data_IF_420302799031
#
_entry.id   IF_420302799031
#
_cell.length_a   1.000
_cell.length_b   1.000
_cell.length_c   1.000
_cell.angle_alpha   90.00
_cell.angle_beta   90.00
_cell.angle_gamma   90.00
#
_symmetry.space_group_name_H-M   'P 1'
#
loop_
_entity.id
_entity.type
_entity.pdbx_description
1 polymer ?
#
# COMPACT_ATOMS: atom_id res chain seq x y z
N UNK A 1 14.47 -8.21 -9.83
CA UNK A 1 13.24 -7.63 -8.88
C UNK A 1 12.89 -8.00 -7.89
N UNK A 2 12.88 -7.28 -6.82
CA UNK A 2 12.36 -8.09 -5.39
C UNK A 2 10.87 -7.17 -5.44
N UNK A 3 9.83 -7.84 -4.88
CA UNK A 3 8.59 -7.34 -4.84
C UNK A 3 8.23 -7.55 -3.34
N UNK A 4 7.73 -6.40 -2.71
CA UNK A 4 7.15 -6.67 -1.49
C UNK A 4 5.56 -6.32 -1.39
N UNK A 5 4.58 -7.50 -1.23
CA UNK A 5 3.59 -7.21 -1.46
C UNK A 5 2.71 -7.29 -0.25
N UNK A 6 2.21 -6.15 0.24
CA UNK A 6 1.94 -6.22 1.92
C UNK A 6 0.34 -5.37 2.21
N UNK A 7 -0.47 -5.51 2.48
CA UNK A 7 -1.56 -4.40 3.10
C UNK A 7 -1.41 -4.19 4.07
N UNK A 8 -2.11 -3.11 4.42
CA UNK A 8 -2.21 -2.24 5.91
C UNK A 8 -3.82 -1.46 5.99
N UNK A 9 -4.20 -1.83 7.18
CA UNK A 9 -5.34 -1.21 7.53
C UNK A 9 -4.46 0.06 7.66
N UNK A 10 -5.58 1.07 7.25
CA UNK A 10 -5.23 3.38 7.29
C UNK A 10 -6.83 3.51 8.08
N UNK A 11 -6.62 4.63 8.77
CA UNK A 11 -7.72 5.49 8.94
C UNK A 11 -8.21 6.54 7.90
N UNK A 12 -9.41 6.41 7.48
CA UNK A 12 -9.92 6.77 6.77
C UNK A 12 -10.66 8.20 7.46
N UNK A 13 -10.19 9.51 7.97
CA UNK A 13 -10.24 10.48 9.12
C UNK A 13 -11.72 10.77 8.19
N UNK A 14 -11.65 11.40 6.95
CA UNK A 14 -12.72 11.90 6.38
C UNK A 14 -14.22 11.02 6.76
N UNK A 15 -14.34 9.85 6.30
CA UNK A 15 -15.23 8.84 6.58
C UNK A 15 -15.16 8.24 8.34
N UNK A 16 -14.00 8.63 8.67
CA UNK A 16 -13.92 8.33 9.96
C UNK A 16 -14.46 6.22 10.59
N UNK A 17 -13.75 5.89 9.10
CA UNK A 17 -13.72 4.00 9.41
C UNK A 17 -12.23 3.83 8.89
N UNK A 18 -11.74 2.59 9.70
CA UNK A 18 -10.76 1.68 8.80
C UNK A 18 -10.99 1.34 7.50
N UNK A 19 -9.58 1.69 6.36
CA UNK A 19 -9.74 0.73 5.50
C UNK A 19 -8.96 0.27 5.33
N UNK A 20 -8.95 -0.33 4.50
CA UNK A 20 -7.51 -1.63 3.96
C UNK A 20 -7.07 -1.28 2.35
N UNK A 21 -5.64 -1.04 2.33
CA UNK A 21 -5.08 -0.67 1.30
C UNK A 21 -3.89 -1.93 1.38
N UNK A 22 -4.03 -2.29 0.04
CA UNK A 22 -2.66 -3.35 -0.16
C UNK A 22 -2.00 -2.87 -1.08
N UNK A 23 -0.38 -2.70 -1.42
CA UNK A 23 1.19 -2.11 -2.20
C UNK A 23 1.68 -3.11 -2.69
N UNK A 24 2.42 -2.55 -3.66
CA UNK A 24 3.23 -3.50 -4.26
C UNK A 24 4.18 -2.74 -4.46
N UNK A 25 5.20 -2.95 -3.82
CA UNK A 25 6.71 -2.10 -3.55
C UNK A 25 7.57 -2.64 -4.49
N UNK A 26 8.07 -2.08 -5.49
CA UNK A 26 9.61 -2.85 -6.33
C UNK A 26 10.59 -2.02 -5.39
N UNK A 27 10.78 -2.79 -4.56
CA UNK A 27 12.37 -2.30 -4.05
C UNK A 27 13.67 -1.79 -4.62
N UNK A 28 14.03 -2.43 -6.02
CA UNK A 28 14.83 -1.95 -7.13
C UNK A 28 14.21 -0.95 -7.80
N UNK A 29 13.64 -0.54 -8.37
CA UNK A 29 12.99 0.38 -9.03
C UNK A 29 12.24 1.87 -8.08
N UNK A 30 12.45 1.48 -6.70
CA UNK A 30 11.54 2.50 -5.54
C UNK A 30 10.25 3.05 -6.34
N UNK A 31 9.76 1.82 -6.68
CA UNK A 31 8.15 1.98 -7.24
C UNK A 31 6.65 1.39 -6.70
N UNK A 32 5.96 2.47 -6.10
CA UNK A 32 4.41 1.83 -5.52
C UNK A 32 3.48 2.09 -6.17
N UNK A 33 2.85 0.84 -6.08
CA UNK A 33 1.26 0.86 -6.29
C UNK A 33 0.43 0.45 -5.81
N UNK A 34 -0.17 1.14 -5.42
CA UNK A 34 -1.58 1.58 -4.20
C UNK A 34 -2.26 0.59 -4.53
N UNK A 35 -3.20 -0.18 -4.43
CA UNK A 35 -4.56 -0.45 -4.61
C UNK A 35 -5.31 -1.06 -3.44
N UNK A 36 -6.69 -0.46 -3.60
CA UNK A 36 -7.89 -0.80 -2.78
C UNK A 36 -8.72 -2.56 -3.53
N UNK A 37 -8.15 -3.15 -2.02
CA UNK A 37 -9.39 -4.83 -2.17
C UNK A 37 -10.55 -4.43 -2.29
N UNK A 38 -11.26 -5.26 -3.32
CA UNK A 38 -12.86 -4.79 -3.19
C UNK A 38 -13.42 -6.35 -2.93
N UNK A 39 -14.85 -6.28 -2.35
CA UNK A 39 -15.36 -7.63 -1.75
C UNK A 39 -16.13 -8.08 -3.01
N UNK A 40 -16.83 -6.58 -3.84
CA UNK A 40 -18.07 -7.62 -5.12
C UNK A 40 -17.60 -6.00 -5.70
N UNK A 41 -17.55 -6.22 -6.99
CA UNK A 41 -16.99 -7.36 -7.46
C UNK A 41 -15.19 -7.88 -6.49
N UNK A 42 -15.13 -8.79 -6.67
CA UNK A 42 -13.57 -9.16 -6.52
C UNK A 42 -12.59 -8.75 -7.25
N UNK A 43 -11.47 -7.99 -6.47
CA UNK A 43 -11.06 -7.50 -7.41
C UNK A 43 -9.55 -6.72 -6.57
N UNK A 44 -9.31 -5.81 -7.29
CA UNK A 44 -8.33 -4.23 -7.07
C UNK A 44 -8.80 -3.42 -7.48
N UNK A 45 -8.81 -2.42 -6.71
CA UNK A 45 -9.07 -0.85 -7.68
C UNK A 45 -7.57 0.06 -7.45
N UNK A 46 -7.01 0.44 -8.75
CA UNK A 46 -6.22 1.22 -8.70
C UNK A 46 -6.20 2.44 -8.11
N UNK A 47 -5.67 3.30 -6.84
CA UNK A 47 -5.61 4.31 -6.38
C UNK A 47 -5.15 4.58 -6.84
N UNK A 48 -3.34 4.65 -6.95
CA UNK A 48 -2.20 5.41 -7.44
C UNK A 48 -1.01 4.89 -7.45
N UNK A 49 -0.10 5.09 -8.21
CA UNK A 49 1.04 4.79 -8.57
C UNK A 49 2.02 5.79 -8.82
N UNK A 50 3.29 5.61 -8.13
CA UNK A 50 4.40 6.66 -8.13
C UNK A 50 5.73 6.20 -7.68
N UNK A 51 6.57 6.88 -8.10
CA UNK A 51 8.11 6.99 -7.59
C UNK A 51 8.34 7.33 -6.49
N UNK A 52 9.57 6.85 -5.60
CA UNK A 52 10.36 7.23 -4.08
C UNK A 52 10.98 8.17 -4.19
N UNK A 53 10.97 9.32 -4.77
CA UNK A 53 11.86 9.64 -5.02
C UNK A 53 12.26 11.27 -4.52
N UNK A 54 10.81 11.08 -3.67
CA UNK A 54 10.74 12.54 -2.74
C UNK A 54 11.59 11.74 -1.27
N UNK A 55 12.13 13.20 -0.87
CA UNK A 55 12.31 12.95 0.33
C UNK A 55 11.66 12.39 1.81
N UNK A 56 12.21 11.09 2.32
CA UNK A 56 10.89 10.38 3.20
C UNK A 56 10.52 9.54 2.84
N UNK A 57 9.57 9.36 1.54
CA UNK A 57 9.57 8.21 0.84
C UNK A 57 9.53 7.10 1.20
N UNK A 58 11.05 6.73 1.26
CA UNK A 58 11.16 4.84 1.77
C UNK A 58 11.28 4.87 2.80
N UNK A 59 11.94 5.98 3.73
CA UNK A 59 11.41 5.86 5.14
C UNK A 59 10.26 5.59 5.64
N UNK A 60 8.86 5.98 5.27
CA UNK A 60 7.24 5.98 4.83
C UNK A 60 7.41 4.30 4.54
N UNK A 61 7.43 3.98 3.65
CA UNK A 61 7.45 2.67 3.33
C UNK A 61 7.92 1.70 4.46
N UNK A 62 9.09 1.72 4.27
CA UNK A 62 9.66 0.69 5.95
C UNK A 62 8.67 1.05 7.27
N UNK A 63 8.42 2.00 7.51
CA UNK A 63 7.60 2.09 8.68
C UNK A 63 6.06 1.18 8.46
N UNK A 64 5.46 1.41 7.03
CA UNK A 64 4.08 0.52 6.70
C UNK A 64 4.58 -0.95 6.45
N UNK A 65 5.59 -1.12 6.35
CA UNK A 65 6.15 -2.73 6.43
C UNK A 65 5.80 -2.87 7.25
N UNK A 66 6.22 -2.30 8.68
CA UNK A 66 6.57 -3.04 10.06
C UNK A 66 5.00 -2.98 10.64
N UNK A 67 3.96 -1.97 10.20
CA UNK A 67 2.94 -2.19 10.86
C UNK A 67 1.77 -3.21 9.41
N UNK A 68 2.11 -3.83 8.49
CA UNK A 68 1.34 -4.50 7.41
C UNK A 68 0.45 -5.71 8.28
N UNK A 69 -0.18 -6.12 8.19
CA UNK A 69 -0.91 -7.17 8.53
C UNK A 69 -0.31 -8.51 7.85
N UNK A 70 -0.65 -9.17 8.67
CA UNK A 70 -0.09 -10.98 8.58
C UNK A 70 -0.87 -11.21 6.78
N UNK A 71 -2.00 -10.69 6.43
CA UNK A 71 -2.49 -11.42 5.43
C UNK A 71 -2.06 -10.47 4.58
N UNK A 72 -2.19 -11.08 2.81
CA UNK A 72 -2.10 -9.59 1.66
C UNK A 72 -3.80 -9.89 1.51
N UNK A 73 -4.52 -8.58 1.48
CA UNK A 73 -5.81 -8.53 1.39
C UNK A 73 -5.88 -8.80 -0.24
#
# INVERSE_FOLDING_TARGET
HVLEIFSCEERDMKHRKNIYRTYVYDTAEKYVIVLEPQRSPYGYYLLTAYYLNMPGGEKKMKKMLKKKLEEVL
#
